data_IF_763716382319
#
_entry.id   IF_763716382319
#
_cell.length_a   1.000
_cell.length_b   1.000
_cell.length_c   1.000
_cell.angle_alpha   90.00
_cell.angle_beta   90.00
_cell.angle_gamma   90.00
#
_symmetry.space_group_name_H-M   'P 1'
#
loop_
_entity.id
_entity.type
_entity.pdbx_description
1 polymer ?
#
# COMPACT_ATOMS: atom_id res chain seq x y z
N UNK A 1 -42.80 -26.50 -17.05
CA UNK A 1 -44.50 -26.53 -16.24
C UNK A 1 -45.29 -27.58 -17.00
N UNK A 2 -45.43 -29.07 -16.86
CA UNK A 2 -46.63 -29.53 -17.07
C UNK A 2 -46.72 -31.12 -16.48
N UNK A 3 -46.88 -29.87 -14.75
CA UNK A 3 -47.81 -30.70 -14.11
C UNK A 3 -48.65 -29.55 -12.97
N UNK A 4 -49.98 -28.80 -13.57
CA UNK A 4 -50.57 -28.39 -12.42
C UNK A 4 -51.73 -27.72 -13.56
N UNK A 5 -52.81 -28.24 -14.59
CA UNK A 5 -53.41 -28.15 -14.97
C UNK A 5 -54.69 -29.42 -15.02
N UNK A 6 -54.83 -29.89 -14.16
CA UNK A 6 -55.61 -31.18 -13.76
C UNK A 6 -56.33 -31.04 -12.64
N UNK A 7 -57.19 -29.78 -12.11
CA UNK A 7 -57.91 -29.63 -11.15
C UNK A 7 -58.97 -28.15 -11.76
N UNK A 8 -59.84 -28.16 -12.55
CA UNK A 8 -61.25 -27.38 -12.76
C UNK A 8 -62.19 -28.41 -14.05
N UNK A 9 -63.02 -28.74 -13.83
CA UNK A 9 -64.04 -29.01 -14.52
C UNK A 9 -64.23 -28.43 -16.09
N UNK A 10 -63.14 -28.33 -16.92
CA UNK A 10 -63.30 -27.70 -18.48
C UNK A 10 -64.24 -28.67 -19.25
N UNK A 11 -65.62 -29.09 -19.38
CA UNK A 11 -66.45 -29.02 -20.56
C UNK A 11 -65.69 -29.94 -21.50
N UNK A 12 -66.33 -31.54 -21.29
CA UNK A 12 -66.50 -32.43 -22.62
C UNK A 12 -65.93 -31.95 -23.66
N UNK A 13 -66.82 -30.54 -24.60
CA UNK A 13 -66.26 -30.53 -25.76
C UNK A 13 -65.01 -29.50 -26.10
N UNK A 14 -64.47 -28.91 -25.48
CA UNK A 14 -63.00 -28.51 -25.25
C UNK A 14 -62.06 -29.58 -25.37
N UNK A 15 -62.55 -31.13 -24.98
CA UNK A 15 -61.34 -32.00 -25.02
C UNK A 15 -61.65 -32.72 -26.46
N UNK A 16 -62.54 -33.16 -27.08
CA UNK A 16 -63.32 -33.47 -28.14
C UNK A 16 -62.78 -32.39 -29.19
N UNK A 17 -62.95 -31.22 -29.21
CA UNK A 17 -62.38 -30.06 -29.81
C UNK A 17 -61.33 -30.33 -30.30
N UNK A 18 -60.54 -30.46 -29.18
CA UNK A 18 -58.81 -31.12 -29.02
C UNK A 18 -58.02 -32.42 -29.90
N UNK A 19 -59.29 -33.23 -29.56
CA UNK A 19 -58.85 -34.58 -30.15
C UNK A 19 -59.29 -34.26 -31.95
N UNK A 20 -60.65 -33.76 -32.33
CA UNK A 20 -60.62 -33.27 -33.81
C UNK A 20 -59.85 -32.69 -34.50
N UNK A 21 -59.20 -31.52 -33.55
CA UNK A 21 -58.40 -30.68 -34.47
C UNK A 21 -56.86 -31.34 -34.55
N UNK A 22 -56.36 -32.75 -33.49
CA UNK A 22 -55.42 -33.27 -33.54
C UNK A 22 -55.48 -34.61 -34.67
N UNK A 23 -56.69 -35.00 -34.80
CA UNK A 23 -56.71 -36.04 -36.01
C UNK A 23 -56.56 -35.58 -37.14
N UNK A 24 -57.33 -34.10 -37.28
CA UNK A 24 -57.29 -33.37 -38.75
C UNK A 24 -55.84 -32.56 -38.54
N UNK A 25 -55.10 -32.27 -38.02
CA UNK A 25 -53.23 -32.44 -37.93
C UNK A 25 -52.84 -33.69 -38.30
N UNK A 26 -53.11 -34.72 -37.84
CA UNK A 26 -52.16 -36.09 -38.56
C UNK A 26 -53.05 -36.34 -39.74
N UNK A 27 -54.20 -36.06 -40.35
CA UNK A 27 -54.58 -36.58 -41.73
C UNK A 27 -53.68 -35.06 -42.55
N UNK A 28 -53.63 -34.43 -42.08
CA UNK A 28 -52.86 -33.45 -43.15
C UNK A 28 -51.50 -33.50 -43.12
N UNK A 29 -50.75 -34.26 -42.15
CA UNK A 29 -49.10 -34.51 -42.16
C UNK A 29 -48.39 -33.33 -42.13
N UNK A 30 -49.40 -32.74 -40.57
CA UNK A 30 -48.62 -31.79 -40.31
C UNK A 30 -47.70 -31.96 -39.38
N UNK A 31 -46.13 -31.79 -39.59
CA UNK A 31 -45.04 -32.43 -38.79
C UNK A 31 -45.29 -31.19 -37.48
N UNK A 32 -45.81 -32.27 -36.11
CA UNK A 32 -45.40 -31.63 -34.89
C UNK A 32 -44.05 -30.33 -34.77
N UNK A 33 -44.89 -29.34 -34.04
CA UNK A 33 -44.14 -28.29 -34.20
C UNK A 33 -42.92 -28.19 -32.78
N UNK A 34 -41.77 -28.32 -33.11
CA UNK A 34 -40.89 -28.87 -32.20
C UNK A 34 -40.57 -27.68 -31.15
N UNK A 35 -41.15 -28.11 -29.77
CA UNK A 35 -41.74 -26.73 -28.98
C UNK A 35 -39.94 -26.25 -28.14
N UNK A 36 -38.90 -27.62 -28.38
CA UNK A 36 -38.19 -27.36 -27.86
C UNK A 36 -37.28 -26.33 -28.68
N UNK A 37 -37.26 -26.60 -29.73
CA UNK A 37 -36.83 -25.57 -30.51
C UNK A 37 -36.80 -24.06 -30.93
N UNK A 38 -38.47 -24.11 -31.12
CA UNK A 38 -39.44 -23.20 -30.38
C UNK A 38 -38.92 -22.18 -29.58
N UNK A 39 -38.67 -22.79 -27.61
CA UNK A 39 -38.63 -22.00 -26.83
C UNK A 39 -37.04 -21.47 -27.06
N UNK A 40 -36.08 -22.19 -27.37
CA UNK A 40 -34.56 -21.99 -27.47
C UNK A 40 -34.55 -20.72 -27.99
N UNK A 41 -35.41 -20.33 -29.59
CA UNK A 41 -35.27 -19.12 -30.20
C UNK A 41 -36.60 -18.02 -29.82
N UNK A 42 -37.29 -18.23 -28.61
CA UNK A 42 -37.71 -17.33 -27.92
C UNK A 42 -37.00 -16.70 -26.99
N UNK A 43 -36.10 -17.83 -26.57
CA UNK A 43 -35.17 -17.17 -25.10
C UNK A 43 -33.96 -16.45 -25.62
N UNK A 44 -33.30 -17.07 -27.41
CA UNK A 44 -32.27 -16.15 -27.88
C UNK A 44 -33.10 -15.04 -28.09
N UNK A 45 -34.56 -14.45 -28.65
CA UNK A 45 -34.98 -13.08 -28.76
C UNK A 45 -35.11 -12.28 -27.46
N UNK A 46 -35.42 -13.11 -26.29
CA UNK A 46 -35.38 -12.46 -24.83
C UNK A 46 -34.10 -12.07 -24.86
N UNK A 47 -33.73 -12.52 -24.96
CA UNK A 47 -32.12 -12.38 -24.16
C UNK A 47 -31.37 -10.83 -25.29
N UNK A 48 -31.65 -10.95 -26.69
CA UNK A 48 -30.96 -9.89 -27.21
C UNK A 48 -32.10 -8.79 -26.79
N UNK A 49 -33.32 -8.99 -26.72
CA UNK A 49 -34.05 -7.93 -26.29
C UNK A 49 -33.53 -7.24 -25.23
N UNK A 50 -32.89 -8.42 -24.39
CA UNK A 50 -32.65 -7.67 -22.57
C UNK A 50 -31.42 -6.96 -22.72
N UNK A 51 -30.32 -7.18 -24.14
CA UNK A 51 -29.47 -6.47 -24.10
C UNK A 51 -29.44 -5.31 -24.56
N UNK A 52 -30.23 -5.03 -24.76
CA UNK A 52 -30.72 -3.64 -25.59
C UNK A 52 -31.26 -2.30 -24.06
N UNK A 53 -30.51 -1.62 -24.07
CA UNK A 53 -31.83 -0.39 -22.90
C UNK A 53 -33.10 -0.15 -23.50
N UNK A 54 -33.67 0.16 -22.96
CA UNK A 54 -35.25 0.45 -22.75
C UNK A 54 -35.14 1.98 -23.74
N UNK A 55 -36.15 2.27 -24.55
CA UNK A 55 -36.18 3.74 -25.56
C UNK A 55 -36.62 4.73 -24.35
N UNK A 56 -35.86 5.83 -24.73
CA UNK A 56 -36.28 7.31 -23.56
C UNK A 56 -37.37 7.14 -22.73
N UNK A 57 -38.36 7.33 -24.05
CA UNK A 57 -40.29 7.31 -23.60
C UNK A 57 -40.32 6.43 -22.48
N UNK A 58 -40.20 5.12 -22.45
CA UNK A 58 -40.74 4.13 -21.67
C UNK A 58 -39.76 4.16 -20.49
N UNK A 59 -38.26 4.81 -20.62
CA UNK A 59 -37.85 4.65 -19.32
C UNK A 59 -38.40 5.75 -18.40
N UNK A 60 -38.71 6.82 -19.09
CA UNK A 60 -39.14 7.97 -18.40
C UNK A 60 -40.49 7.23 -17.37
N UNK A 61 -40.97 6.94 -18.19
CA UNK A 61 -42.50 6.08 -17.64
C UNK A 61 -42.42 5.41 -16.97
N UNK A 62 -41.16 4.60 -16.65
CA UNK A 62 -41.02 3.65 -15.87
C UNK A 62 -40.93 4.01 -14.11
N UNK A 63 -39.73 5.06 -14.69
CA UNK A 63 -38.95 5.89 -13.78
C UNK A 63 -39.90 7.06 -13.07
N UNK A 64 -40.85 7.66 -13.71
CA UNK A 64 -42.40 8.57 -13.32
C UNK A 64 -42.91 7.65 -12.49
N UNK A 65 -43.34 6.20 -13.25
CA UNK A 65 -44.49 5.14 -11.61
C UNK A 65 -43.60 5.09 -10.65
N UNK A 66 -42.31 5.04 -10.74
CA UNK A 66 -41.34 3.90 -9.44
C UNK A 66 -41.26 5.00 -8.24
N UNK A 67 -40.81 6.56 -8.77
CA UNK A 67 -40.43 7.47 -8.07
C UNK A 67 -41.73 8.38 -7.69
N UNK A 68 -42.59 8.09 -8.31
CA UNK A 68 -43.59 9.47 -7.81
C UNK A 68 -43.41 10.46 -8.23
N UNK A 69 -42.55 11.24 -9.26
CA UNK A 69 -42.61 12.16 -9.56
C UNK A 69 -42.50 12.80 -10.88
N UNK A 70 -42.87 13.69 -11.46
CA UNK A 70 -42.55 14.08 -13.00
C UNK A 70 -41.74 14.96 -13.19
N UNK A 71 -41.39 14.55 -14.67
CA UNK A 71 -40.25 14.98 -15.26
C UNK A 71 -40.61 15.85 -16.76
N UNK A 72 -39.86 17.03 -16.57
CA UNK A 72 -40.43 17.77 -17.77
C UNK A 72 -40.06 17.06 -19.11
N UNK A 73 -41.09 17.35 -20.10
CA UNK A 73 -40.91 16.94 -21.27
C UNK A 73 -40.02 16.78 -22.09
N UNK A 74 -38.73 18.10 -22.10
CA UNK A 74 -37.78 18.01 -22.76
C UNK A 74 -36.81 16.88 -21.73
N UNK A 75 -37.09 16.51 -20.92
CA UNK A 75 -35.37 15.77 -20.06
C UNK A 75 -35.72 14.86 -19.87
N UNK A 76 -34.54 13.77 -20.65
CA UNK A 76 -34.08 12.75 -20.91
C UNK A 76 -33.60 12.24 -20.13
N UNK A 77 -34.15 11.13 -19.56
CA UNK A 77 -33.35 10.00 -18.38
C UNK A 77 -32.18 9.36 -18.82
N UNK A 78 -30.94 9.21 -18.86
CA UNK A 78 -30.03 8.77 -18.98
C UNK A 78 -28.76 8.91 -17.48
N UNK A 79 -27.70 8.65 -18.32
CA UNK A 79 -26.05 8.64 -17.14
C UNK A 79 -25.77 10.07 -16.69
N UNK A 80 -26.55 11.19 -17.65
CA UNK A 80 -26.03 12.45 -17.20
C UNK A 80 -27.63 12.88 -16.27
N UNK A 81 -28.68 12.52 -15.77
CA UNK A 81 -30.29 12.50 -14.75
C UNK A 81 -29.16 12.47 -13.78
N UNK A 82 -29.49 13.99 -13.01
CA UNK A 82 -29.37 13.72 -11.38
C UNK A 82 -30.25 12.93 -10.72
N UNK A 83 -30.22 11.41 -9.48
CA UNK A 83 -31.14 10.80 -9.04
C UNK A 83 -30.21 11.45 -7.38
N UNK A 84 -31.34 10.89 -6.69
CA UNK A 84 -30.66 11.23 -5.19
C UNK A 84 -30.24 9.81 -5.19
N UNK A 85 -29.50 9.69 -4.12
CA UNK A 85 -29.16 8.70 -3.50
C UNK A 85 -29.99 7.08 -3.43
N UNK A 86 -31.15 8.07 -2.94
CA UNK A 86 -32.63 7.26 -2.22
C UNK A 86 -33.41 6.63 -3.58
N UNK A 87 -33.33 7.51 -4.87
CA UNK A 87 -34.37 6.84 -5.71
C UNK A 87 -33.23 6.34 -7.01
N UNK A 88 -31.83 6.56 -6.62
CA UNK A 88 -31.24 5.73 -7.68
C UNK A 88 -31.30 3.98 -6.86
N UNK A 89 -31.30 3.84 -6.09
CA UNK A 89 -31.47 2.65 -5.06
C UNK A 89 -32.63 1.97 -5.22
N UNK A 90 -34.05 2.71 -5.76
CA UNK A 90 -35.23 1.93 -5.85
C UNK A 90 -35.03 2.00 -7.56
N UNK A 91 -35.09 2.55 -8.48
CA UNK A 91 -34.83 2.46 -9.61
C UNK A 91 -34.00 1.06 -9.38
N UNK A 92 -32.49 1.21 -9.05
CA UNK A 92 -31.85 -0.28 -9.41
C UNK A 92 -31.97 -1.37 -9.10
N UNK A 93 -33.08 -1.23 -7.51
CA UNK A 93 -33.99 -2.73 -7.23
C UNK A 93 -34.80 -3.35 -8.25
N UNK A 94 -35.08 -2.69 -9.38
CA UNK A 94 -35.82 -3.14 -10.20
C UNK A 94 -35.50 -3.90 -10.93
N UNK A 95 -36.72 -5.01 -11.53
CA UNK A 95 -35.81 -6.15 -12.01
C UNK A 95 -35.34 -6.37 -13.37
N UNK A 96 -35.82 -5.10 -14.30
CA UNK A 96 -36.26 -4.31 -15.42
C UNK A 96 -34.59 -4.23 -15.63
N UNK A 97 -33.39 -5.14 -16.30
CA UNK A 97 -32.13 -4.60 -16.31
C UNK A 97 -31.79 -4.05 -17.08
N UNK A 98 -32.59 -3.53 -18.33
CA UNK A 98 -32.35 -2.57 -19.67
C UNK A 98 -32.75 -0.98 -19.17
N UNK A 99 -33.86 -1.22 -18.40
CA UNK A 99 -33.98 0.34 -17.33
C UNK A 99 -32.38 0.60 -16.86
N UNK A 100 -31.93 -0.32 -16.23
CA UNK A 100 -30.57 -0.06 -15.65
C UNK A 100 -29.35 0.11 -16.63
N UNK A 101 -29.76 -0.24 -17.95
CA UNK A 101 -28.88 -0.02 -18.99
C UNK A 101 -28.59 1.39 -19.78
N UNK A 102 -30.18 1.87 -19.35
CA UNK A 102 -30.33 3.37 -19.78
C UNK A 102 -30.02 4.50 -19.00
N UNK A 103 -30.08 4.17 -17.83
CA UNK A 103 -29.75 4.71 -16.46
C UNK A 103 -28.49 5.17 -16.26
N UNK A 104 -27.80 3.87 -16.47
CA UNK A 104 -25.96 3.68 -16.48
C UNK A 104 -25.59 4.55 -17.83
N UNK A 105 -26.47 4.33 -18.94
CA UNK A 105 -25.75 5.01 -19.91
C UNK A 105 -25.00 3.29 -20.19
N UNK A 106 -25.13 2.30 -20.41
CA UNK A 106 -24.88 1.19 -21.11
C UNK A 106 -25.16 0.35 -21.67
N UNK A 107 -24.87 -0.77 -22.37
CA UNK A 107 -25.35 -2.05 -22.85
C UNK A 107 -25.19 -2.97 -22.67
N UNK A 108 -25.77 -4.32 -22.78
CA UNK A 108 -25.62 -5.67 -21.88
C UNK A 108 -24.12 -5.91 -23.39
N UNK A 109 -23.99 -5.60 -24.33
CA UNK A 109 -22.66 -5.65 -25.01
C UNK A 109 -21.65 -5.07 -24.64
N UNK A 110 -21.71 -3.96 -24.46
CA UNK A 110 -20.49 -3.03 -23.29
C UNK A 110 -20.03 -3.39 -22.28
N UNK A 111 -21.07 -3.72 -20.90
CA UNK A 111 -20.83 -4.46 -20.01
C UNK A 111 -19.73 -5.61 -20.00
N UNK A 112 -19.51 -6.51 -21.24
CA UNK A 112 -18.74 -7.61 -21.25
C UNK A 112 -17.60 -7.31 -21.04
N UNK A 113 -17.25 -6.15 -21.64
CA UNK A 113 -16.07 -5.55 -21.87
C UNK A 113 -15.63 -4.84 -20.42
N UNK A 114 -14.14 -5.44 -19.89
CA UNK A 114 -14.00 -4.71 -18.59
C UNK A 114 -13.67 -3.43 -19.08
N UNK A 115 -13.03 -3.02 -19.87
CA UNK A 115 -12.11 -2.41 -20.62
C UNK A 115 -12.92 -0.63 -20.48
N UNK A 116 -14.26 -1.16 -21.37
CA UNK A 116 -15.65 0.25 -21.62
C UNK A 116 -16.20 0.00 -20.06
N UNK A 117 -16.32 -1.08 -19.70
CA UNK A 117 -17.21 -0.91 -18.19
C UNK A 117 -16.16 0.41 -17.33
N UNK A 118 -14.60 -0.17 -17.23
CA UNK A 118 -13.38 0.90 -16.38
C UNK A 118 -13.78 2.37 -16.83
N UNK A 119 -13.71 2.75 -17.79
CA UNK A 119 -13.55 3.91 -18.88
C UNK A 119 -15.14 4.53 -18.23
N UNK A 120 -16.38 4.05 -18.62
CA UNK A 120 -17.58 4.50 -18.42
C UNK A 120 -17.55 4.76 -16.73
N UNK A 121 -17.35 3.82 -16.10
CA UNK A 121 -16.77 4.19 -13.92
C UNK A 121 -16.04 5.44 -14.29
N UNK A 122 -15.07 5.62 -14.55
CA UNK A 122 -13.92 7.11 -14.97
C UNK A 122 -14.71 8.40 -15.29
N UNK A 123 -15.78 7.70 -16.21
CA UNK A 123 -16.63 8.95 -16.35
C UNK A 123 -17.64 9.63 -15.16
N UNK A 124 -17.98 8.23 -14.56
CA UNK A 124 -19.09 8.84 -13.36
C UNK A 124 -18.62 9.12 -12.05
N UNK A 125 -17.66 8.72 -12.12
CA UNK A 125 -15.94 8.97 -10.87
C UNK A 125 -15.29 10.79 -11.15
N UNK A 126 -15.15 10.90 -12.27
CA UNK A 126 -14.93 12.61 -12.74
C UNK A 126 -16.23 13.64 -12.02
N UNK A 127 -16.89 12.95 -12.14
CA UNK A 127 -18.26 13.82 -11.90
C UNK A 127 -18.91 13.24 -10.21
N UNK A 128 -18.31 12.90 -9.33
CA UNK A 128 -18.27 12.13 -8.11
C UNK A 128 -19.53 11.48 -8.10
N UNK A 129 -20.06 10.51 -8.88
CA UNK A 129 -21.62 10.09 -8.74
C UNK A 129 -21.06 8.54 -8.32
N UNK A 130 -20.41 8.60 -7.12
CA UNK A 130 -20.39 6.68 -6.60
C UNK A 130 -20.90 5.74 -6.89
N UNK A 131 -22.38 6.34 -6.23
CA UNK A 131 -23.05 5.33 -6.45
C UNK A 131 -23.55 4.82 -8.00
N UNK A 132 -23.78 5.47 -8.64
CA UNK A 132 -23.45 4.85 -10.24
C UNK A 132 -22.69 4.52 -11.22
N UNK A 133 -21.52 4.62 -10.37
CA UNK A 133 -20.55 4.07 -10.67
C UNK A 133 -20.37 2.49 -10.04
N UNK A 134 -20.54 2.30 -8.85
CA UNK A 134 -20.32 0.91 -8.17
C UNK A 134 -21.64 0.07 -8.50
N UNK A 135 -22.70 0.91 -8.54
CA UNK A 135 -23.93 0.10 -10.14
C UNK A 135 -23.26 -0.41 -11.30
N UNK A 136 -22.63 0.39 -12.26
CA UNK A 136 -21.86 -0.49 -13.37
C UNK A 136 -21.42 -1.22 -12.92
N UNK A 137 -20.39 -1.20 -12.29
CA UNK A 137 -19.24 -2.11 -11.65
C UNK A 137 -19.88 -3.89 -11.23
N UNK A 138 -20.74 -3.03 -10.37
CA UNK A 138 -21.40 -4.52 -9.85
C UNK A 138 -22.88 -4.81 -10.98
N UNK A 139 -23.54 -4.17 -12.26
CA UNK A 139 -23.76 -4.35 -13.36
C UNK A 139 -23.14 -5.60 -13.80
N UNK A 140 -21.50 -5.26 -14.12
CA UNK A 140 -20.87 -5.83 -14.77
C UNK A 140 -20.03 -7.32 -14.45
N UNK A 141 -20.64 -7.48 -13.11
CA UNK A 141 -20.08 -9.04 -12.58
C UNK A 141 -18.67 -9.03 -12.43
N UNK A 142 -18.09 -10.43 -12.81
CA UNK A 142 -16.51 -10.49 -13.17
C UNK A 142 -16.10 -9.15 -13.99
N UNK A 143 -16.86 -8.44 -15.25
CA UNK A 143 -16.05 -7.63 -15.92
C UNK A 143 -15.71 -6.32 -15.43
N UNK A 144 -16.36 -6.62 -13.83
CA UNK A 144 -16.24 -4.86 -13.02
C UNK A 144 -15.10 -5.11 -12.41
N UNK A 145 -14.71 -5.70 -12.18
CA UNK A 145 -12.92 -6.05 -11.22
C UNK A 145 -12.30 -4.93 -11.07
N UNK A 146 -11.72 -4.52 -12.76
CA UNK A 146 -10.78 -3.89 -12.71
C UNK A 146 -11.76 -2.05 -12.14
N UNK A 147 -12.76 -1.80 -12.42
CA UNK A 147 -13.57 -0.66 -11.96
C UNK A 147 -13.73 -0.49 -10.83
N UNK A 148 -13.86 -1.84 -9.67
CA UNK A 148 -14.00 -1.36 -8.49
C UNK A 148 -12.42 -0.71 -7.94
N UNK A 149 -11.12 -1.47 -8.51
CA UNK A 149 -10.14 -0.89 -8.29
C UNK A 149 -9.83 0.70 -8.40
N UNK A 150 -10.96 0.79 -9.46
CA UNK A 150 -10.45 2.85 -9.78
C UNK A 150 -11.14 3.06 -9.27
N UNK A 151 -12.59 2.75 -8.67
CA UNK A 151 -13.55 3.53 -7.58
C UNK A 151 -12.78 3.34 -6.02
N UNK A 152 -12.48 2.38 -5.88
CA UNK A 152 -11.19 2.47 -4.72
C UNK A 152 -10.05 3.38 -4.69
N UNK A 153 -9.06 3.29 -5.76
CA UNK A 153 -8.48 4.33 -5.69
C UNK A 153 -9.49 6.06 -5.77
N UNK A 154 -10.05 6.44 -6.20
CA UNK A 154 -10.72 7.69 -6.41
C UNK A 154 -11.43 7.71 -4.81
N UNK A 155 -12.15 7.13 -3.88
CA UNK A 155 -12.01 7.28 -2.75
C UNK A 155 -11.03 7.34 -1.65
N UNK A 156 -10.25 6.72 -2.12
CA UNK A 156 -8.96 6.87 -1.19
C UNK A 156 -8.22 8.06 -1.33
N UNK A 157 -8.12 8.83 -2.79
CA UNK A 157 -7.77 9.82 -3.74
C UNK A 157 -8.59 11.39 -2.26
N UNK A 158 -9.70 11.31 -2.71
CA UNK A 158 -10.93 11.70 -2.06
C UNK A 158 -10.50 11.76 -0.30
N UNK A 159 -10.09 11.06 0.45
CA UNK A 159 -9.84 11.23 1.84
C UNK A 159 -10.76 10.50 2.45
N UNK A 160 -11.70 9.56 1.63
CA UNK A 160 -12.79 8.48 2.13
C UNK A 160 -12.69 6.98 2.36
N UNK A 161 -11.25 6.84 3.37
CA UNK A 161 -10.59 5.86 3.65
C UNK A 161 -11.82 4.83 4.56
N UNK A 162 -12.82 4.77 4.85
CA UNK A 162 -13.95 4.11 5.58
C UNK A 162 -14.59 3.39 4.21
N UNK A 163 -15.24 4.70 3.45
CA UNK A 163 -16.21 3.90 2.20
C UNK A 163 -15.03 3.11 1.33
N UNK A 164 -13.47 3.49 1.01
CA UNK A 164 -12.71 2.30 0.58
C UNK A 164 -12.62 0.89 1.07
N UNK A 165 -12.72 1.09 2.18
CA UNK A 165 -12.35 -0.39 2.82
C UNK A 165 -14.15 -1.04 2.75
N UNK A 166 -15.13 -0.04 3.18
CA UNK A 166 -16.20 -0.88 2.79
C UNK A 166 -16.52 -1.77 1.77
N UNK A 167 -15.81 -0.94 0.60
CA UNK A 167 -15.74 -1.49 -1.29
C UNK A 167 -15.24 -3.07 -0.80
N UNK A 168 -14.15 -2.76 -0.40
CA UNK A 168 -13.48 -3.73 -0.47
C UNK A 168 -14.11 -4.74 0.10
N UNK A 169 -14.36 -4.54 1.27
CA UNK A 169 -15.10 -5.76 1.98
C UNK A 169 -16.73 -6.53 1.43
N UNK A 170 -17.32 -5.41 0.77
CA UNK A 170 -18.59 -5.59 -0.05
C UNK A 170 -18.00 -6.48 -1.64
N UNK A 171 -17.18 -6.35 -1.73
CA UNK A 171 -16.47 -7.12 -3.01
C UNK A 171 -16.61 -7.99 -3.12
N UNK A 172 -15.97 -8.70 -1.51
CA UNK A 172 -16.30 -10.00 -1.39
C UNK A 172 -17.28 -10.30 -1.18
N UNK A 173 -18.46 -9.64 -0.66
CA UNK A 173 -19.45 -10.70 -0.02
C UNK A 173 -20.53 -10.56 -1.32
N UNK A 174 -20.07 -10.05 -2.52
CA UNK A 174 -20.61 -9.99 -3.51
C UNK A 174 -19.87 -11.09 -4.83
N UNK A 175 -19.02 -11.98 -3.98
CA UNK A 175 -18.39 -13.19 -4.45
C UNK A 175 -17.20 -13.19 -5.34
N UNK A 176 -16.61 -12.24 -5.45
CA UNK A 176 -15.55 -11.31 -6.05
C UNK A 176 -14.01 -11.38 -5.29
N UNK A 177 -13.49 -11.89 -5.84
CA UNK A 177 -12.08 -11.85 -4.96
C UNK A 177 -10.70 -10.65 -5.38
N UNK A 178 -10.73 -10.36 -4.39
CA UNK A 178 -9.66 -8.97 -4.69
C UNK A 178 -8.18 -9.55 -5.33
N UNK A 179 -8.09 -9.10 -6.32
CA UNK A 179 -6.45 -9.77 -6.56
C UNK A 179 -5.42 -8.61 -6.18
N UNK A 180 -4.34 -9.71 -6.65
CA UNK A 180 -3.29 -8.70 -5.99
C UNK A 180 -2.85 -7.01 -6.37
N UNK A 181 -3.58 -6.71 -7.71
CA UNK A 181 -4.18 -4.96 -8.51
C UNK A 181 -4.40 -4.22 -7.08
N UNK A 182 -5.99 -4.99 -6.81
CA UNK A 182 -6.71 -4.45 -5.62
C UNK A 182 -6.45 -4.21 -4.77
N UNK A 183 -5.14 -5.82 -3.78
CA UNK A 183 -4.99 -5.17 -2.55
C UNK A 183 -3.55 -4.24 -2.72
N UNK A 184 -2.89 -3.93 -3.68
CA UNK A 184 -2.22 -2.68 -3.98
C UNK A 184 -2.50 -1.46 -3.89
N UNK A 185 -3.79 -1.30 -4.44
CA UNK A 185 -4.58 -0.08 -4.66
C UNK A 185 -5.07 0.19 -3.11
N UNK A 186 -5.57 -0.64 -2.15
CA UNK A 186 -5.89 -0.65 -0.94
C UNK A 186 -4.39 0.25 -0.10
N UNK A 187 -3.62 -1.33 0.23
CA UNK A 187 -2.72 -0.45 0.83
C UNK A 187 -1.75 0.71 0.45
N UNK A 188 -1.58 0.95 -0.80
CA UNK A 188 -0.52 1.81 -0.95
C UNK A 188 -1.05 2.70 -1.33
N UNK A 189 -2.93 3.22 -1.04
CA UNK A 189 -3.47 4.71 -1.06
C UNK A 189 -3.60 4.84 0.62
N UNK A 190 -3.71 3.75 0.67
CA UNK A 190 -3.60 4.07 2.55
C UNK A 190 -2.38 4.70 3.32
N UNK A 191 -1.01 4.12 2.76
CA UNK A 191 -0.16 4.53 3.21
C UNK A 191 0.81 5.43 2.59
N UNK A 192 0.09 6.29 1.56
CA UNK A 192 -0.14 7.55 0.59
C UNK A 192 -0.88 8.57 1.29
N UNK A 193 -1.70 8.40 1.47
CA UNK A 193 -2.46 9.08 2.13
C UNK A 193 -2.13 10.56 3.10
N UNK A 194 -2.42 11.62 2.80
CA UNK A 194 -2.04 12.49 3.09
C UNK A 194 -3.05 13.71 3.20
N UNK A 195 -3.77 14.05 4.14
CA UNK A 195 -4.89 14.71 4.14
C UNK A 195 -4.39 16.19 3.60
N UNK A 196 -5.14 16.45 2.48
CA UNK A 196 -5.05 17.79 1.69
C UNK A 196 -5.02 19.16 2.74
N UNK A 197 -5.57 19.32 3.77
CA UNK A 197 -5.31 20.42 4.73
C UNK A 197 -4.11 20.50 5.60
N UNK A 198 -4.10 19.70 6.10
CA UNK A 198 -2.96 19.54 7.01
C UNK A 198 -2.13 18.73 6.57
N UNK A 199 -1.54 18.16 5.70
CA UNK A 199 -0.63 17.58 5.00
C UNK A 199 -0.03 16.18 5.88
N UNK A 200 -0.67 15.79 6.95
CA UNK A 200 -0.66 14.88 7.55
C UNK A 200 -1.01 13.33 7.36
N UNK A 201 -0.82 12.00 7.78
CA UNK A 201 -1.60 10.92 7.68
C UNK A 201 -3.04 11.12 8.69
N UNK A 202 -4.53 11.39 8.03
CA UNK A 202 -5.81 10.78 9.40
C UNK A 202 -5.60 9.47 9.42
N UNK A 203 -5.21 8.45 9.24
CA UNK A 203 -5.24 7.06 9.15
C UNK A 203 -4.98 6.92 10.88
N UNK A 204 -6.91 6.65 11.23
CA UNK A 204 -6.74 5.78 12.68
C UNK A 204 -6.06 4.51 12.91
N UNK A 205 -5.69 4.23 14.36
CA UNK A 205 -5.79 2.84 14.42
C UNK A 205 -6.65 2.05 14.20
N UNK A 206 -8.04 2.19 14.06
CA UNK A 206 -8.88 1.04 13.25
C UNK A 206 -9.22 0.83 12.34
N UNK A 207 -8.38 1.54 11.20
CA UNK A 207 -7.97 1.84 9.81
C UNK A 207 -6.65 0.45 9.91
N UNK A 208 -5.69 0.91 10.34
CA UNK A 208 -4.63 0.22 10.76
C UNK A 208 -5.16 -1.00 11.36
N UNK A 209 -5.98 -1.32 12.16
CA UNK A 209 -6.74 -2.72 12.44
C UNK A 209 -7.09 -3.81 11.33
N UNK A 210 -8.07 -3.03 10.94
CA UNK A 210 -8.95 -3.76 9.78
C UNK A 210 -8.13 -3.89 8.38
N UNK A 211 -7.02 -3.15 7.83
CA UNK A 211 -6.08 -3.43 7.25
C UNK A 211 -5.06 -4.27 7.09
N UNK A 212 -4.68 -4.79 8.54
CA UNK A 212 -4.11 -5.88 8.96
C UNK A 212 -4.63 -7.01 9.34
N UNK A 213 -6.05 -7.24 9.82
CA UNK A 213 -6.51 -8.20 9.44
C UNK A 213 -6.90 -8.63 7.82
N UNK A 214 -7.03 -7.88 6.80
CA UNK A 214 -7.07 -8.07 5.61
C UNK A 214 -6.27 -8.86 5.08
N UNK A 215 -4.43 -8.46 5.92
CA UNK A 215 -3.53 -8.80 5.16
C UNK A 215 -3.11 -10.47 5.97
N UNK A 216 -3.39 -10.17 7.20
CA UNK A 216 -3.23 -11.58 7.91
C UNK A 216 -4.29 -12.92 7.14
N UNK A 217 -5.38 -12.56 6.65
CA UNK A 217 -6.39 -13.31 5.96
C UNK A 217 -6.04 -13.49 5.03
N UNK A 218 -5.17 -12.61 3.74
CA UNK A 218 -4.14 -12.95 2.80
C UNK A 218 -2.85 -14.10 2.26
N UNK A 219 -2.27 -13.53 3.91
CA UNK A 219 -1.76 -14.82 3.67
C UNK A 219 -1.91 -15.99 4.81
N UNK A 220 -2.73 -16.16 5.60
CA UNK A 220 -3.50 -17.69 5.74
C UNK A 220 -4.14 -18.13 4.73
N UNK A 221 -4.42 -17.70 3.62
CA UNK A 221 -5.07 -18.21 2.43
C UNK A 221 -3.99 -18.07 1.51
N UNK A 222 -2.33 -18.19 1.83
CA UNK A 222 -1.49 -18.08 0.70
C UNK A 222 -1.87 -17.34 -0.75
N UNK A 223 -2.47 -16.32 -0.71
CA UNK A 223 -3.01 -16.15 -2.39
C UNK A 223 -2.28 -15.39 -2.95
N UNK A 224 -1.87 -15.98 -4.55
CA UNK A 224 -0.81 -16.70 -4.99
C UNK A 224 -0.09 -15.12 -5.33
N UNK A 225 -0.56 -13.90 -5.55
CA UNK A 225 -0.51 -12.91 -5.75
C UNK A 225 -0.14 -11.89 -4.92
N UNK A 226 -0.29 -11.96 -3.58
CA UNK A 226 0.30 -11.59 -2.53
C UNK A 226 1.96 -11.50 -2.85
N UNK A 227 2.47 -9.64 -2.77
CA UNK A 227 3.97 -9.62 -2.51
C UNK A 227 4.86 -8.98 -1.96
N UNK A 228 6.15 -9.16 -1.46
CA UNK A 228 6.98 -8.03 -0.87
C UNK A 228 6.27 -6.47 -0.70
N UNK A 229 5.88 -5.78 -1.56
CA UNK A 229 5.55 -4.70 -1.94
C UNK A 229 4.03 -3.93 -1.13
N UNK A 230 3.29 -5.36 -1.15
CA UNK A 230 1.86 -4.93 -0.19
C UNK A 230 2.41 -4.70 0.86
N UNK A 231 3.36 -5.51 1.64
CA UNK A 231 3.40 -5.48 2.88
C UNK A 231 4.01 -4.18 3.50
N UNK A 232 5.54 -3.83 2.36
CA UNK A 232 6.13 -2.66 2.86
C UNK A 232 4.76 -1.74 2.36
N UNK A 233 4.07 -1.64 1.74
CA UNK A 233 3.09 -0.58 2.06
C UNK A 233 2.17 -0.74 3.59
N UNK A 234 1.24 -1.85 3.53
CA UNK A 234 0.62 -2.08 4.88
C UNK A 234 1.68 -1.81 5.97
N UNK A 235 3.18 -1.87 6.44
CA UNK A 235 3.70 -1.40 7.10
C UNK A 235 4.03 0.05 7.41
N UNK A 236 4.26 0.61 6.12
CA UNK A 236 4.15 2.20 5.92
C UNK A 236 2.50 2.60 6.56
N UNK A 237 1.63 2.25 6.67
CA UNK A 237 0.63 2.19 6.43
C UNK A 237 -0.19 2.61 8.14
N UNK A 238 0.68 0.94 8.55
CA UNK A 238 1.04 0.69 9.95
C UNK A 238 1.49 1.83 11.29
N UNK A 239 2.48 2.30 10.22
CA UNK A 239 3.17 3.06 11.05
C UNK A 239 2.91 4.39 11.52
N UNK A 240 2.08 5.12 10.01
CA UNK A 240 1.74 6.66 10.23
C UNK A 240 0.32 6.32 11.63
N UNK A 241 -0.41 4.85 11.28
CA UNK A 241 -1.36 5.38 12.41
C UNK A 241 -0.91 5.25 13.38
N UNK A 242 0.81 5.08 13.93
CA UNK A 242 1.17 5.23 14.81
C UNK A 242 0.91 3.63 15.59
N UNK A 243 0.97 2.32 15.12
CA UNK A 243 0.82 1.40 15.26
C UNK A 243 2.04 0.21 15.11
N UNK A 244 3.04 0.29 15.79
CA UNK A 244 4.11 -0.03 15.22
C UNK A 244 4.24 -1.60 15.77
N UNK A 245 3.36 -2.22 16.77
CA UNK A 245 2.67 -3.29 16.96
C UNK A 245 2.26 -4.15 15.95
N UNK A 246 1.43 -3.62 15.10
CA UNK A 246 1.18 -4.34 13.92
C UNK A 246 2.37 -4.49 12.59
N UNK A 247 2.95 -3.49 12.64
CA UNK A 247 4.16 -3.63 12.11
C UNK A 247 5.20 -4.76 12.11
N UNK A 248 5.55 -4.87 13.65
CA UNK A 248 6.44 -5.71 13.81
C UNK A 248 5.46 -7.33 13.53
N UNK A 249 4.35 -7.71 14.14
CA UNK A 249 3.63 -8.43 14.20
C UNK A 249 3.11 -8.85 12.54
N UNK A 250 3.31 -8.24 11.64
CA UNK A 250 3.56 -8.39 9.76
C UNK A 250 4.64 -9.30 9.39
N UNK A 251 5.66 -8.14 10.37
CA UNK A 251 7.45 -8.58 9.84
C UNK A 251 7.89 -9.81 10.38
N UNK A 252 7.31 -10.12 11.23
CA UNK A 252 7.54 -11.53 11.97
C UNK A 252 6.93 -12.31 11.31
N UNK A 253 5.58 -12.53 11.36
CA UNK A 253 5.06 -13.30 10.29
C UNK A 253 5.65 -13.66 9.17
N UNK A 254 6.06 -12.82 8.05
CA UNK A 254 6.27 -12.91 6.70
C UNK A 254 7.88 -13.59 6.57
N UNK A 255 8.38 -13.38 8.05
CA UNK A 255 9.42 -13.91 8.28
C UNK A 255 9.51 -15.26 8.63
N UNK A 256 8.63 -15.79 9.29
CA UNK A 256 8.45 -17.23 9.59
C UNK A 256 7.79 -17.92 8.33
N UNK A 257 6.93 -17.19 7.37
CA UNK A 257 6.77 -18.24 6.02
C UNK A 257 7.34 -18.59 5.45
N UNK A 258 8.60 -17.77 5.21
CA UNK A 258 9.77 -17.93 4.25
C UNK A 258 9.27 -18.20 3.04
N UNK A 259 8.40 -17.61 2.59
CA UNK A 259 7.69 -17.57 1.13
C UNK A 259 8.56 -16.60 0.20
N UNK A 260 9.46 -17.09 -0.95
CA UNK A 260 10.24 -16.17 -1.66
C UNK A 260 9.75 -14.97 -2.01
N UNK A 261 8.40 -14.84 -2.85
CA UNK A 261 8.01 -13.99 -2.82
C UNK A 261 7.38 -12.76 -2.02
N UNK A 262 7.83 -13.10 -0.61
CA UNK A 262 7.41 -12.11 0.87
C UNK A 262 8.75 -12.49 1.28
N UNK A 263 10.10 -12.45 0.27
CA UNK A 263 11.82 -12.39 1.25
C UNK A 263 11.45 -10.71 1.65
N UNK A 264 12.01 -10.34 2.78
CA UNK A 264 11.91 -8.71 3.14
C UNK A 264 12.70 -8.10 2.30
N UNK A 265 12.80 -7.11 1.75
CA UNK A 265 14.04 -6.31 1.21
C UNK A 265 13.78 -5.01 1.94
N UNK A 266 14.95 -4.66 1.36
CA UNK A 266 15.64 -3.01 2.35
C UNK A 266 14.35 -2.51 2.21
N UNK A 267 13.53 -2.02 1.31
CA UNK A 267 12.16 -1.20 1.79
C UNK A 267 11.38 -1.45 3.32
N UNK A 268 11.44 -3.67 3.36
CA UNK A 268 10.96 -3.90 4.24
C UNK A 268 11.83 -3.84 5.75
N UNK A 269 12.50 -3.76 5.94
CA UNK A 269 13.68 -3.22 7.06
C UNK A 269 13.91 -1.52 7.51
N UNK A 270 13.63 -0.87 6.07
CA UNK A 270 13.78 1.13 6.61
C UNK A 270 12.20 0.62 7.17
N UNK A 271 11.19 0.11 6.72
CA UNK A 271 9.98 0.31 7.42
C UNK A 271 9.63 0.04 8.85
N UNK A 272 10.40 -1.21 9.16
CA UNK A 272 10.92 -1.87 10.32
C UNK A 272 11.34 -1.04 11.09
N UNK A 273 12.64 -0.87 11.14
CA UNK A 273 13.11 0.53 11.95
C UNK A 273 12.52 1.92 11.95
N UNK A 274 12.15 2.08 11.24
CA UNK A 274 11.16 3.56 11.04
C UNK A 274 9.90 3.22 11.80
N UNK A 275 9.20 1.97 12.18
CA UNK A 275 8.03 1.93 12.87
C UNK A 275 8.87 1.55 14.38
N UNK A 276 10.03 0.56 14.74
CA UNK A 276 10.73 0.74 16.30
C UNK A 276 10.68 1.74 16.37
N UNK A 277 11.14 2.91 15.80
CA UNK A 277 11.74 4.25 16.65
C UNK A 277 10.19 4.99 17.43
N UNK A 278 8.67 4.63 16.50
CA UNK A 278 7.67 5.73 17.21
C UNK A 278 7.56 4.78 19.11
N UNK A 279 6.87 5.49 19.88
CA UNK A 279 6.78 4.96 21.02
C UNK A 279 6.11 3.92 21.02
N UNK A 280 6.69 3.17 21.85
CA UNK A 280 6.23 1.93 21.89
C UNK A 280 6.04 1.62 23.65
N UNK A 281 5.13 0.63 24.14
CA UNK A 281 5.24 0.21 25.62
C UNK A 281 6.47 -0.55 25.75
N UNK A 282 7.08 -1.14 24.79
CA UNK A 282 8.42 -1.95 25.25
C UNK A 282 9.79 -1.47 24.18
N UNK A 283 10.15 -0.63 24.74
CA UNK A 283 11.90 0.11 24.31
C UNK A 283 12.63 -1.13 24.28
N UNK A 284 12.72 -2.27 25.38
CA UNK A 284 13.88 -3.08 25.43
C UNK A 284 13.75 -4.31 24.20
N UNK A 285 12.57 -4.45 24.27
CA UNK A 285 12.55 -5.48 22.99
C UNK A 285 12.52 -4.74 21.35
N UNK A 286 12.16 -3.32 21.41
CA UNK A 286 12.18 -2.64 20.25
C UNK A 286 14.01 -2.58 19.82
N UNK A 287 14.87 -2.10 20.93
CA UNK A 287 16.29 -2.09 20.32
C UNK A 287 16.67 -3.40 20.30
N UNK A 288 16.43 -4.31 21.16
CA UNK A 288 16.58 -5.78 21.11
C UNK A 288 16.86 -6.35 19.48
N UNK A 289 15.50 -6.10 19.12
CA UNK A 289 14.82 -6.77 17.72
C UNK A 289 15.50 -6.16 16.58
N UNK A 290 15.91 -4.13 16.62
CA UNK A 290 16.41 -3.55 16.07
C UNK A 290 18.48 -4.33 15.50
N UNK A 291 18.86 -4.49 16.72
CA UNK A 291 20.01 -4.90 16.99
C UNK A 291 20.04 -6.27 15.60
N UNK A 292 19.44 -7.02 16.26
CA UNK A 292 19.61 -8.61 15.87
C UNK A 292 18.96 -8.55 14.45
N UNK A 293 18.14 -7.77 13.89
CA UNK A 293 17.85 -7.30 12.20
C UNK A 293 18.65 -7.00 11.74
N UNK A 294 19.26 -6.14 11.92
CA UNK A 294 20.36 -5.26 11.54
C UNK A 294 21.78 -6.03 11.41
N UNK A 295 22.02 -7.06 12.32
CA UNK A 295 23.21 -7.99 12.22
C UNK A 295 22.74 -8.77 10.83
N UNK A 296 21.86 -9.48 10.95
CA UNK A 296 21.38 -10.00 9.97
C UNK A 296 21.38 -9.52 8.60
N UNK A 297 20.97 -8.44 8.25
CA UNK A 297 20.97 -7.32 7.22
C UNK A 297 22.90 -7.47 6.91
N UNK A 298 23.76 -7.31 7.78
CA UNK A 298 24.65 -7.73 7.30
C UNK A 298 25.35 -8.32 6.94
N UNK A 299 25.23 -9.60 7.45
CA UNK A 299 25.55 -10.52 7.49
C UNK A 299 24.88 -11.17 5.65
N UNK A 300 23.74 -10.64 5.31
CA UNK A 300 22.82 -10.83 4.07
C UNK A 300 23.99 -10.17 3.00
N UNK A 301 24.23 -11.63 2.00
CA UNK A 301 24.64 -10.98 0.76
C UNK A 301 24.05 -10.30 -0.36
N UNK A 302 22.60 -10.62 -0.64
CA UNK A 302 21.65 -10.11 -1.17
C UNK A 302 21.42 -8.53 -0.70
N UNK A 303 21.12 -8.06 0.39
CA UNK A 303 20.69 -6.79 0.50
C UNK A 303 22.16 -6.06 0.77
N UNK A 304 22.13 -5.30 -0.20
CA UNK A 304 22.93 -3.82 -0.49
C UNK A 304 22.32 -2.93 0.64
N UNK A 305 22.98 -2.59 1.30
CA UNK A 305 22.77 -1.05 2.69
C UNK A 305 22.90 0.04 2.05
N UNK A 306 21.95 0.70 2.51
CA UNK A 306 21.68 1.96 1.81
C UNK A 306 21.83 3.29 3.19
N UNK A 307 21.84 4.41 2.71
CA UNK A 307 21.94 5.39 3.31
C UNK A 307 20.42 5.78 4.50
N UNK A 308 19.08 5.30 3.63
CA UNK A 308 18.05 5.35 4.01
C UNK A 308 18.23 4.19 5.09
N UNK A 309 18.08 3.17 5.13
CA UNK A 309 18.28 2.13 5.80
C UNK A 309 18.81 2.28 7.17
N UNK A 310 20.47 2.99 6.82
CA UNK A 310 21.00 3.54 8.49
C UNK A 310 20.42 4.85 9.00
N UNK A 311 20.08 5.37 8.39
CA UNK A 311 18.80 6.78 8.56
C UNK A 311 18.34 6.24 9.50
N UNK A 312 17.11 5.01 8.85
CA UNK A 312 16.12 4.01 9.70
C UNK A 312 16.49 3.64 11.21
N UNK A 313 17.41 2.78 11.21
CA UNK A 313 18.50 2.15 11.82
C UNK A 313 18.60 3.14 13.21
N UNK A 314 19.54 4.10 12.89
CA UNK A 314 20.29 5.18 13.82
C UNK A 314 19.15 5.48 14.17
N UNK A 315 17.64 5.98 13.73
CA UNK A 315 16.81 6.90 14.30
C UNK A 315 15.68 6.08 15.29
N UNK A 316 16.38 4.60 15.92
CA UNK A 316 15.61 3.85 16.61
C UNK A 316 16.43 4.26 17.67
N UNK A 317 17.46 4.85 18.18
CA UNK A 317 18.39 5.36 19.30
C UNK A 317 18.67 6.53 19.01
N UNK A 318 18.38 6.93 17.75
CA UNK A 318 18.37 8.85 18.33
C UNK A 318 17.01 9.64 18.85
N UNK A 319 15.64 8.59 18.83
CA UNK A 319 14.31 9.12 18.98
C UNK A 319 14.42 8.61 20.62
N UNK A 320 15.54 8.31 21.59
CA UNK A 320 15.02 7.72 22.63
C UNK A 320 15.46 8.53 23.57
N UNK A 321 14.86 8.54 25.30
CA UNK A 321 15.34 9.77 25.89
C UNK A 321 16.23 9.33 26.93
N UNK A 322 17.12 8.34 26.73
CA UNK A 322 18.62 7.61 27.10
C UNK A 322 19.37 8.10 26.76
N UNK A 323 20.66 8.54 27.71
CA UNK A 323 21.69 8.74 26.78
C UNK A 323 23.09 8.15 26.34
N UNK A 324 22.45 6.80 27.25
CA UNK A 324 23.70 5.83 26.72
C UNK A 324 23.37 5.13 24.89
N UNK A 325 21.66 5.09 24.77
CA UNK A 325 21.38 4.56 23.59
C UNK A 325 21.39 5.99 22.45
N UNK A 326 21.91 7.17 23.18
CA UNK A 326 22.40 8.43 21.95
C UNK A 326 23.52 8.58 22.02
N UNK A 327 24.44 7.57 22.89
CA UNK A 327 25.94 8.00 22.51
C UNK A 327 25.68 6.48 21.18
N UNK A 328 24.90 5.66 21.48
CA UNK A 328 24.73 4.30 20.07
C UNK A 328 24.56 4.84 19.31
N UNK A 329 23.77 6.03 19.13
CA UNK A 329 23.04 6.64 17.90
C UNK A 329 24.17 7.22 17.40
N UNK A 330 24.80 7.93 18.11
CA UNK A 330 26.38 8.99 17.85
C UNK A 330 27.73 8.07 17.34
N UNK A 331 27.66 6.32 17.60
CA UNK A 331 28.54 5.86 17.41
C UNK A 331 28.28 5.23 15.43
N UNK A 332 27.04 5.23 15.33
CA UNK A 332 26.34 4.38 14.30
C UNK A 332 26.70 5.64 13.24
N UNK A 333 26.25 6.84 13.57
CA UNK A 333 26.48 8.22 12.97
C UNK A 333 28.06 8.33 12.29
N UNK A 334 28.98 7.84 13.19
CA UNK A 334 30.39 7.83 13.39
C UNK A 334 31.47 7.11 12.06
N UNK A 335 30.36 5.73 12.61
CA UNK A 335 30.94 4.38 11.53
C UNK A 335 30.20 4.21 10.53
N UNK A 336 29.05 5.14 10.07
CA UNK A 336 28.63 5.17 8.79
C UNK A 336 28.25 6.31 7.60
N UNK A 337 28.77 7.06 8.29
CA UNK A 337 28.44 8.35 7.40
C UNK A 337 29.46 9.52 7.82
N UNK A 338 30.26 10.29 7.02
CA UNK A 338 30.94 10.95 6.76
C UNK A 338 31.05 12.32 7.63
N UNK A 339 30.85 11.91 9.03
CA UNK A 339 30.63 12.93 9.87
C UNK A 339 31.40 13.49 10.80
N UNK A 340 32.81 12.69 10.67
CA UNK A 340 33.83 13.26 11.81
C UNK A 340 35.14 12.44 10.90
N UNK A 341 36.15 12.23 11.23
CA UNK A 341 37.95 12.18 10.88
C UNK A 341 37.85 10.40 11.08
N UNK A 342 38.61 10.15 10.62
CA UNK A 342 38.56 8.32 11.08
C UNK A 342 39.64 8.37 12.52
N UNK A 343 40.01 8.85 12.60
CA UNK A 343 40.71 9.12 14.11
C UNK A 343 39.47 9.16 15.22
N UNK A 344 38.64 9.96 15.36
CA UNK A 344 37.67 10.31 15.84
C UNK A 344 36.41 9.48 16.02
N UNK A 345 36.39 8.51 14.73
CA UNK A 345 35.38 7.48 14.57
C UNK A 345 34.90 6.65 16.28
N UNK A 346 36.40 6.03 16.66
CA UNK A 346 36.05 5.04 17.70
C UNK A 346 36.42 5.62 18.98
N UNK A 347 36.24 6.75 18.93
CA UNK A 347 36.44 7.50 20.27
C UNK A 347 35.16 6.93 21.75
N UNK A 348 36.24 6.65 22.38
CA UNK A 348 34.98 6.56 23.46
C UNK A 348 33.85 7.49 24.01
N UNK A 349 32.96 7.42 24.29
CA UNK A 349 31.83 8.58 24.14
C UNK A 349 31.83 8.42 26.16
N UNK A 350 32.26 9.73 26.92
CA UNK A 350 32.36 9.91 28.69
C UNK A 350 30.64 10.08 28.55
N UNK A 351 30.04 9.24 29.32
CA UNK A 351 28.43 10.19 29.07
C UNK A 351 28.39 11.17 30.41
N UNK A 352 29.55 10.92 31.59
CA UNK A 352 29.47 12.15 32.88
C UNK A 352 29.63 13.39 32.08
N UNK A 353 30.02 13.59 30.48
CA UNK A 353 30.15 14.68 30.47
C UNK A 353 29.24 15.56 29.57
N UNK A 354 28.23 14.60 29.51
CA UNK A 354 27.13 14.59 28.70
C UNK A 354 26.64 15.70 29.76
N UNK A 355 25.60 16.99 28.83
CA UNK A 355 24.68 17.72 29.08
C UNK A 355 23.36 17.24 29.13
N UNK A 356 23.12 16.53 30.14
CA UNK A 356 22.11 16.12 30.61
C UNK A 356 20.93 17.00 31.08
N UNK A 357 21.32 17.96 31.99
CA UNK A 357 20.05 19.10 31.02
C UNK A 357 19.32 19.52 30.06
N UNK A 358 19.72 19.35 28.82
CA UNK A 358 19.50 19.41 27.67
C UNK A 358 18.54 18.65 26.87
N UNK A 359 18.66 17.42 28.11
CA UNK A 359 17.74 15.96 27.41
C UNK A 359 16.29 16.10 27.86
N UNK A 360 14.99 16.40 27.53
CA UNK A 360 13.66 16.25 27.25
C UNK A 360 13.71 14.74 28.04
N UNK A 361 12.82 15.47 29.66
CA UNK A 361 13.14 14.30 30.13
C UNK A 361 11.25 13.17 29.69
N UNK A 362 11.36 11.55 29.21
CA UNK A 362 10.78 11.26 28.50
C UNK A 362 10.28 9.86 28.79
N UNK A 363 9.57 9.00 28.12
CA UNK A 363 9.04 7.50 28.61
C UNK A 363 9.76 6.82 28.06
N UNK A 364 10.80 7.32 26.90
CA UNK A 364 11.60 5.92 26.14
C UNK A 364 12.80 5.96 26.84
N UNK A 365 13.19 5.74 27.87
CA UNK A 365 14.39 5.20 28.88
C UNK A 365 14.25 4.09 29.44
N UNK A 366 15.25 3.30 29.12
CA UNK A 366 15.86 1.83 29.35
C UNK A 366 15.75 2.00 31.08
N UNK A 367 15.28 0.91 31.83
CA UNK A 367 15.67 0.87 33.24
C UNK A 367 17.51 1.19 33.38
N UNK A 368 17.62 1.18 34.61
CA UNK A 368 18.94 1.74 34.95
C UNK A 368 20.09 -0.13 34.84
N UNK A 369 19.31 -1.54 35.61
CA UNK A 369 19.94 -2.51 35.37
C UNK A 369 20.19 -3.40 34.24
N UNK A 370 18.99 -2.88 33.20
CA UNK A 370 19.42 -3.00 31.79
C UNK A 370 21.22 -3.31 31.36
N UNK A 371 22.07 -4.30 31.40
CA UNK A 371 22.84 -4.33 30.78
C UNK A 371 23.05 -4.12 29.32
N UNK A 372 23.74 -2.92 28.55
CA UNK A 372 23.55 -2.65 27.72
C UNK A 372 24.53 -3.68 26.63
N UNK A 373 25.70 -4.13 27.03
CA UNK A 373 26.59 -4.94 26.70
C UNK A 373 25.69 -6.18 26.22
N UNK A 374 25.23 -6.78 26.81
CA UNK A 374 24.10 -7.71 26.13
C UNK A 374 23.00 -7.85 25.59
N UNK A 375 22.23 -6.40 25.41
CA UNK A 375 21.21 -6.07 24.55
C UNK A 375 21.55 -5.54 23.09
N UNK A 376 22.95 -4.54 23.23
CA UNK A 376 23.28 -4.12 21.82
C UNK A 376 24.38 -5.01 21.27
N UNK A 377 24.20 -4.93 19.88
CA UNK A 377 25.79 -5.79 18.96
C UNK A 377 26.69 -4.87 19.70
N UNK A 378 27.95 -5.78 19.95
CA UNK A 378 29.30 -4.58 20.26
C UNK A 378 29.53 -3.67 18.69
N UNK A 379 30.28 -2.86 19.52
CA UNK A 379 30.79 -1.76 18.61
C UNK A 379 31.50 -2.30 17.18
N UNK A 380 31.62 -3.05 17.28
CA UNK A 380 32.85 -3.85 16.12
C UNK A 380 31.95 -4.04 14.96
N UNK A 381 30.41 -4.44 15.20
CA UNK A 381 29.86 -5.35 14.71
C UNK A 381 28.38 -3.96 14.19
N UNK A 382 28.82 -2.74 14.45
CA UNK A 382 27.93 -1.58 14.13
C UNK A 382 27.98 -1.80 12.88
N UNK A 383 29.32 -1.63 12.38
CA UNK A 383 29.60 -1.76 10.33
C UNK A 383 30.68 -2.65 10.25
N UNK A 384 30.33 -4.16 10.62
CA UNK A 384 31.37 -5.21 10.25
C UNK A 384 31.29 -4.98 8.93
N UNK A 385 30.93 -5.24 7.95
CA UNK A 385 31.55 -4.84 6.76
C UNK A 385 32.80 -3.88 6.95
N UNK A 386 33.12 -3.03 7.20
CA UNK A 386 33.77 -1.60 7.06
C UNK A 386 33.52 -0.85 6.04
N UNK A 387 32.28 -1.22 5.58
CA UNK A 387 31.97 -0.80 4.31
C UNK A 387 31.86 1.17 3.97
N UNK A 388 31.79 1.42 2.52
CA UNK A 388 32.34 2.94 2.51
C UNK A 388 31.00 3.70 2.97
N UNK A 389 31.51 4.52 4.22
CA UNK A 389 31.17 5.58 4.45
C UNK A 389 29.96 6.83 3.57
N UNK A 390 28.76 6.52 3.76
CA UNK A 390 27.98 7.68 2.73
C UNK A 390 28.24 9.07 3.23
N UNK A 391 27.70 10.04 1.99
CA UNK A 391 27.57 11.32 2.96
C UNK A 391 26.34 11.95 3.52
N UNK A 392 26.64 12.26 4.60
CA UNK A 392 25.67 12.47 5.10
C UNK A 392 24.57 13.70 4.51
N UNK A 393 23.16 13.37 4.84
CA UNK A 393 22.35 14.32 4.56
C UNK A 393 22.38 15.58 5.92
N UNK A 394 21.83 16.95 5.10
CA UNK A 394 21.31 17.83 6.57
C UNK A 394 20.26 17.64 7.47
N UNK A 395 19.69 16.17 7.08
CA UNK A 395 18.88 15.69 8.80
C UNK A 395 19.91 15.23 9.38
N UNK A 396 21.12 14.47 9.25
CA UNK A 396 22.22 13.59 9.89
C UNK A 396 22.99 14.03 10.22
N UNK A 397 23.68 15.17 9.61
CA UNK A 397 24.48 16.42 10.02
C UNK A 397 23.82 17.42 11.12
N UNK A 398 22.22 17.86 11.33
CA UNK A 398 21.79 18.30 12.27
C UNK A 398 21.42 17.62 13.46
N UNK A 399 21.54 16.44 13.32
CA UNK A 399 21.80 15.23 14.35
C UNK A 399 22.69 14.81 15.04
N UNK A 400 23.75 14.77 13.64
CA UNK A 400 25.10 14.54 14.83
C UNK A 400 25.86 15.57 15.40
N UNK A 401 25.31 17.08 14.79
CA UNK A 401 25.84 18.39 15.85
C UNK A 401 24.95 18.32 16.88
N UNK A 402 23.47 17.81 16.99
CA UNK A 402 22.55 17.95 18.39
C UNK A 402 23.37 16.72 19.54
N UNK A 403 23.60 15.81 18.45
CA UNK A 403 24.22 14.61 19.81
C UNK A 403 25.62 15.26 20.23
N UNK A 404 26.38 15.63 19.67
CA UNK A 404 27.75 16.13 20.47
C UNK A 404 27.46 17.45 21.45
N UNK A 405 26.60 18.33 20.44
CA UNK A 405 26.16 19.06 21.92
C UNK A 405 25.53 18.68 22.98
N UNK A 406 25.08 17.65 22.92
CA UNK A 406 24.22 16.91 23.82
C UNK A 406 25.07 15.93 24.93
N UNK A 407 25.95 15.32 24.32
CA UNK A 407 27.29 14.49 24.60
C UNK A 407 28.67 15.24 25.16
N UNK A 408 28.71 16.68 24.92
CA UNK A 408 30.05 17.57 25.34
C UNK A 408 30.74 17.08 24.47
N UNK A 409 30.57 17.11 23.39
CA UNK A 409 31.60 16.36 22.06
C UNK A 409 32.18 17.77 20.97
N UNK A 410 33.24 17.61 20.67
CA UNK A 410 33.33 18.74 19.66
C UNK A 410 32.76 18.09 18.37
N UNK A 411 31.79 19.09 17.40
CA UNK A 411 31.70 19.04 16.33
C UNK A 411 32.60 19.23 15.13
N UNK A 412 33.77 17.71 14.61
CA UNK A 412 34.57 18.16 13.58
C UNK A 412 33.95 18.05 12.38
N UNK A 413 32.64 17.78 11.93
CA UNK A 413 32.36 17.96 10.55
C UNK A 413 32.76 18.63 9.61
N UNK A 414 32.84 18.06 9.31
CA UNK A 414 33.24 19.62 7.15
C UNK A 414 32.58 18.86 6.36
N UNK A 415 32.19 20.15 5.36
CA UNK A 415 31.41 20.24 4.60
C UNK A 415 32.43 19.43 3.00
N UNK A 416 31.83 18.88 2.07
CA UNK A 416 32.40 18.24 1.21
C UNK A 416 33.16 18.88 0.42
N UNK A 417 32.76 20.35 0.25
CA UNK A 417 34.01 21.33 0.04
C UNK A 417 34.61 21.84 0.15
N UNK A 418 34.55 21.90 1.68
CA UNK A 418 36.04 22.12 2.69
C UNK A 418 36.85 20.57 3.16
N UNK A 419 36.22 19.51 2.50
CA UNK A 419 37.38 18.49 3.12
C UNK A 419 37.83 18.28 1.68
N UNK A 420 37.52 18.90 0.43
CA UNK A 420 38.45 19.02 -0.88
C UNK A 420 39.30 20.06 -0.87
N UNK A 421 38.98 21.40 -0.06
CA UNK A 421 40.27 22.01 -0.22
C UNK A 421 41.50 21.97 0.99
N UNK A 422 40.92 21.27 2.16
CA UNK A 422 41.99 20.31 2.67
C UNK A 422 42.56 19.74 2.08
N UNK A 423 42.04 18.58 1.80
CA UNK A 423 42.85 17.29 0.93
C UNK A 423 44.01 18.26 -0.59
N UNK A 424 43.33 19.80 -0.95
CA UNK A 424 44.12 19.83 -1.65
C UNK A 424 45.39 21.08 -1.15
N UNK A 425 45.49 21.12 0.13
CA UNK A 425 46.76 22.35 0.68
C UNK A 425 47.57 21.56 1.42
N UNK A 426 46.79 19.68 1.63
CA UNK A 426 48.09 19.03 1.82
C UNK A 426 48.89 18.52 0.99
N UNK A 427 48.38 18.61 -0.52
CA UNK A 427 49.47 17.94 -1.38
C UNK A 427 50.44 19.08 -2.10
N UNK A 428 50.49 20.35 -1.15
CA UNK A 428 51.43 21.60 -1.73
C UNK A 428 52.39 22.02 -0.64
N UNK A 429 52.84 20.87 -0.02
CA UNK A 429 54.23 20.85 0.44
C UNK A 429 55.36 19.26 0.06
N UNK A 430 56.04 19.83 -0.88
CA UNK A 430 57.11 18.52 -1.30
C UNK A 430 56.98 18.17 -2.31
N UNK A 431 57.25 19.06 -3.42
CA UNK A 431 58.44 18.65 -4.99
C UNK A 431 59.30 19.89 -4.99
N UNK A 432 60.58 19.58 -5.66
CA UNK A 432 61.39 20.05 -6.53
C UNK A 432 61.06 19.63 -7.63
N UNK A 433 62.12 20.85 -8.37
CA UNK A 433 61.66 20.96 -10.06
C UNK A 433 62.43 19.95 -10.68
N UNK A 434 61.78 19.78 -11.90
CA UNK A 434 62.19 20.07 -13.15
C UNK A 434 61.55 19.53 -14.64
N UNK A 435 60.73 20.36 -15.51
CA UNK A 435 61.02 20.42 -16.83
C UNK A 435 59.89 19.15 -17.49
N UNK A 436 59.09 20.06 -18.01
CA UNK A 436 58.84 20.09 -19.90
C UNK A 436 58.70 19.34 -20.21
N UNK A 437 57.01 18.63 -20.68
CA UNK A 437 56.74 18.83 -22.36
C UNK A 437 55.38 18.28 -22.81
N UNK A 438 54.81 18.59 -23.39
CA UNK A 438 53.26 18.73 -24.06
C UNK A 438 53.00 17.02 -24.43
N UNK A 439 51.20 16.46 -24.64
CA UNK A 439 50.41 16.98 -24.96
C UNK A 439 49.18 16.61 -24.66
N UNK A 440 48.12 17.28 -25.30
CA UNK A 440 46.61 17.16 -25.02
C UNK A 440 45.99 15.50 -25.34
N UNK A 441 44.73 15.13 -25.59
CA UNK A 441 43.44 15.32 -24.14
C UNK A 441 42.81 13.99 -24.47
N UNK A 442 42.16 13.89 -23.30
CA UNK A 442 40.79 13.07 -23.14
C UNK A 442 40.93 11.87 -22.40
N UNK A 443 40.10 11.43 -21.63
CA UNK A 443 38.64 10.80 -21.10
C UNK A 443 38.24 10.43 -20.04
N UNK A 444 36.86 10.71 -19.60
CA UNK A 444 36.63 10.02 -18.26
C UNK A 444 37.06 8.76 -17.96
N UNK A 445 37.44 8.58 -16.67
CA UNK A 445 37.16 7.50 -15.48
C UNK A 445 37.44 8.18 -13.81
N UNK A 446 36.01 7.79 -13.39
CA UNK A 446 36.38 7.68 -11.74
C UNK A 446 37.29 6.44 -11.53
N UNK A 447 38.24 7.21 -10.53
CA UNK A 447 39.07 6.30 -9.91
C UNK A 447 38.18 6.02 -8.27
N UNK A 448 38.05 4.75 -8.02
CA UNK A 448 37.47 4.04 -6.67
C UNK A 448 39.02 4.23 -6.04
N UNK A 449 39.52 4.61 -4.77
CA UNK A 449 40.74 4.17 -4.17
C UNK A 449 40.07 3.29 -2.80
N UNK A 450 40.14 2.38 -2.77
CA UNK A 450 40.44 0.79 -1.97
C UNK A 450 41.74 1.46 -1.19
N UNK A 451 40.97 1.98 0.46
CA UNK A 451 42.07 1.61 1.46
C UNK A 451 41.64 0.73 2.78
N UNK A 452 42.24 -0.19 2.77
CA UNK A 452 41.71 -1.28 4.06
C UNK A 452 42.79 -0.69 5.33
N UNK A 453 41.72 -0.58 6.54
CA UNK A 453 42.34 -0.25 7.81
C UNK A 453 42.05 -1.45 8.96
N UNK A 454 43.44 -2.34 9.08
CA UNK A 454 43.36 -3.37 9.70
C UNK A 454 43.93 -2.33 11.56
N UNK A 455 43.08 -2.43 12.46
CA UNK A 455 43.36 -1.99 13.54
C UNK A 455 42.28 -2.18 15.23
N UNK A 456 42.90 -3.08 15.41
CA UNK A 456 42.03 -3.16 17.04
C UNK A 456 41.84 -2.35 17.95
N UNK A 457 41.33 -1.61 18.86
CA UNK A 457 40.72 -2.55 20.04
C UNK A 457 39.48 -1.66 20.84
N UNK A 458 38.27 -2.52 21.18
CA UNK A 458 37.43 -1.97 22.11
C UNK A 458 36.80 -0.80 22.36
N UNK A 459 35.13 -0.43 22.19
CA UNK A 459 34.16 0.42 22.67
C UNK A 459 33.85 -0.24 23.94
N UNK A 460 34.14 0.99 25.02
CA UNK A 460 33.60 0.53 26.09
C UNK A 460 32.71 2.32 26.21
N UNK A 461 31.01 1.53 27.02
CA UNK A 461 30.34 2.72 27.57
C UNK A 461 30.59 2.47 28.74
N UNK A 462 31.40 3.82 29.77
CA UNK A 462 31.87 3.70 30.70
C UNK A 462 30.88 3.96 31.69
N UNK A 463 30.30 2.93 31.96
CA UNK A 463 29.19 3.69 33.52
C UNK A 463 29.77 2.84 33.89
N UNK A 464 30.17 4.00 35.53
CA UNK A 464 30.60 3.64 37.00
C UNK A 464 29.64 4.38 37.56
N UNK A 465 28.73 3.13 38.71
CA UNK A 465 28.20 3.04 39.97
C UNK A 465 27.56 4.36 40.33
#
# INVERSE_FOLDING_TARGET
>A
MLRRFFTTSCTNTYALKLKDQLNLAVQRNKKPVDFAKLNKIRQKKLNEKNMRKVTRVSAKAIVEKELKRTFAEDEKIGPDTHFSDEELDTLLRNKNIRLKYTILGTSGNQIKDSLLVQKDVEKFLVRNEIKKAIALARLARFQGVFAYGSIMKHLLNQGKLNSSLDLFNDIKKWGYQPDGRTLNILFSGFANYKDPSTGDSKISSNHAERLHFILSRALEKKQSNLSIIHINSAMKAFRQAKRPDLAIDTFNKISELKESSLMPDIRTYTELFSSLRIKNSDLEKSIAMADKVFERIQSNKFIEIDERLITAYSSVFFFTDDLRLKARALLIFRQWFRVCNLETMNDTIDIKKAHAWKLTPGSKTLPNDIDLEELLLPSDFVNKKKSKRFEPSDVIVKRYDSLCDLLGLKNDYLDPSDRKKNAGNEGTKTKPNSSKRNDKPSSSKTHAIDQQIEGATNFRIRNFV
#
